data_IF_457657019517
#
_entry.id   IF_457657019517
#
_cell.length_a   1.000
_cell.length_b   1.000
_cell.length_c   1.000
_cell.angle_alpha   90.00
_cell.angle_beta   90.00
_cell.angle_gamma   90.00
#
_symmetry.space_group_name_H-M   'P 1'
#
loop_
_entity.id
_entity.type
_entity.pdbx_description
1 polymer ?
#
# COMPACT_ATOMS: atom_id res chain seq x y z
N UNK A 1 -10.68 -40.14 -5.84
CA UNK A 1 -9.27 -39.39 -6.72
C UNK A 1 -9.84 -38.18 -7.26
N UNK A 2 -10.84 -37.81 -8.26
CA UNK A 2 -11.27 -37.13 -8.65
C UNK A 2 -11.98 -36.01 -7.84
N UNK A 3 -13.13 -36.45 -6.79
CA UNK A 3 -13.56 -35.49 -5.48
C UNK A 3 -12.43 -34.59 -5.02
N UNK A 4 -11.12 -35.63 -4.25
CA UNK A 4 -9.94 -34.69 -3.59
C UNK A 4 -9.45 -33.82 -4.44
N UNK A 5 -9.04 -34.04 -6.24
CA UNK A 5 -9.07 -32.95 -6.70
C UNK A 5 -9.47 -31.62 -7.06
N UNK A 6 -11.17 -31.83 -6.68
CA UNK A 6 -11.61 -31.09 -7.01
C UNK A 6 -12.04 -29.99 -5.64
N UNK A 7 -11.63 -30.86 -4.45
CA UNK A 7 -11.75 -29.94 -3.41
C UNK A 7 -10.18 -29.16 -3.26
N UNK A 8 -9.46 -29.69 -3.49
CA UNK A 8 -8.43 -29.26 -3.44
C UNK A 8 -7.79 -27.82 -4.39
N UNK A 9 -8.54 -27.99 -5.93
CA UNK A 9 -8.80 -26.70 -6.51
C UNK A 9 -9.53 -25.83 -6.22
N UNK A 10 -11.22 -26.20 -5.35
CA UNK A 10 -11.36 -24.92 -5.29
C UNK A 10 -10.61 -24.27 -4.11
N UNK A 11 -10.22 -25.39 -2.76
CA UNK A 11 -9.23 -24.50 -1.68
C UNK A 11 -8.38 -23.64 -2.22
N UNK A 12 -7.41 -24.48 -3.03
CA UNK A 12 -6.28 -23.36 -4.10
C UNK A 12 -6.64 -21.97 -4.79
N UNK A 13 -8.11 -22.17 -5.38
CA UNK A 13 -8.62 -20.87 -5.69
C UNK A 13 -9.23 -19.88 -4.86
N UNK A 14 -10.13 -20.46 -3.30
CA UNK A 14 -10.09 -19.94 -2.47
C UNK A 14 -8.66 -19.01 -1.33
N UNK A 15 -7.59 -19.56 -1.71
CA UNK A 15 -6.38 -19.26 -0.98
C UNK A 15 -6.04 -17.90 -2.03
N UNK A 16 -6.25 -17.95 -3.32
CA UNK A 16 -5.74 -17.02 -4.59
C UNK A 16 -6.44 -15.95 -4.31
N UNK A 17 -7.95 -15.53 -4.43
CA UNK A 17 -8.85 -14.62 -3.94
C UNK A 17 -8.64 -13.55 -2.89
N UNK A 18 -7.46 -13.97 -1.62
CA UNK A 18 -7.23 -12.43 -0.68
C UNK A 18 -5.60 -12.30 -1.43
N UNK A 19 -5.72 -11.64 -3.16
CA UNK A 19 -5.17 -10.56 -3.41
C UNK A 19 -5.99 -9.25 -3.30
N UNK A 20 -5.75 -9.18 -2.08
CA UNK A 20 -5.39 -7.61 -1.54
C UNK A 20 -5.89 -6.65 -2.62
N UNK A 21 -7.46 -5.86 -2.49
CA UNK A 21 -7.61 -4.90 -2.93
C UNK A 21 -6.73 -3.51 -2.20
N UNK A 22 -5.92 -2.83 -3.41
CA UNK A 22 -4.86 -1.99 -3.07
C UNK A 22 -5.81 -0.80 -4.06
N UNK A 23 -5.19 0.45 -3.75
CA UNK A 23 -5.36 1.65 -3.96
C UNK A 23 -4.70 1.95 -4.94
N UNK A 24 -4.92 2.35 -6.13
CA UNK A 24 -4.35 3.37 -7.81
C UNK A 24 -4.22 4.72 -7.28
N UNK A 25 -3.16 4.90 -8.17
CA UNK A 25 -3.10 6.58 -8.34
C UNK A 25 -3.96 7.61 -7.96
N UNK A 26 -4.11 8.19 -6.67
CA UNK A 26 -5.16 8.96 -6.28
C UNK A 26 -5.90 8.39 -5.32
N UNK A 27 -6.19 7.19 -5.47
CA UNK A 27 -7.71 7.18 -4.38
C UNK A 27 -6.88 6.55 -3.37
N UNK A 28 -8.10 7.12 -2.68
CA UNK A 28 -8.04 7.23 -1.22
C UNK A 28 -6.98 6.13 -0.30
N UNK A 29 -6.53 6.67 0.58
CA UNK A 29 -5.70 5.51 1.57
C UNK A 29 -6.14 5.88 2.79
N UNK A 30 -5.61 5.33 3.90
CA UNK A 30 -5.48 5.49 5.50
C UNK A 30 -3.97 5.18 6.31
N UNK A 31 -3.81 5.16 5.11
CA UNK A 31 -2.39 4.39 6.32
C UNK A 31 -1.86 3.15 6.51
N UNK A 32 -3.33 2.43 6.82
CA UNK A 32 -3.32 0.82 7.21
C UNK A 32 -2.69 0.15 5.94
N UNK A 33 -2.70 -1.29 6.44
CA UNK A 33 -2.23 -2.37 5.08
C UNK A 33 -4.03 -2.23 4.95
N UNK A 34 -5.22 -2.13 5.25
CA UNK A 34 -6.39 -2.58 4.36
C UNK A 34 -6.55 -1.48 3.70
N UNK A 35 -6.29 -0.55 3.70
CA UNK A 35 -6.29 0.51 2.25
C UNK A 35 -4.47 0.62 1.83
N UNK A 36 -4.29 -0.16 1.64
CA UNK A 36 -2.67 -0.19 0.73
C UNK A 36 -2.70 0.19 -0.88
N UNK A 37 -1.79 1.29 -0.90
CA UNK A 37 -1.54 2.09 -2.24
C UNK A 37 -1.23 0.40 -2.82
N UNK A 38 -1.43 0.33 -4.09
CA UNK A 38 -0.80 -0.69 -5.18
C UNK A 38 0.82 -0.50 -5.74
N UNK A 39 1.49 -1.98 -5.75
CA UNK A 39 2.92 -1.26 -6.06
C UNK A 39 3.73 -0.36 -5.29
N UNK A 40 4.62 0.69 -6.23
CA UNK A 40 5.26 1.51 -5.62
C UNK A 40 4.60 2.73 -4.96
N UNK A 41 3.52 3.14 -5.13
CA UNK A 41 2.61 3.91 -4.49
C UNK A 41 2.77 4.30 -3.37
N UNK A 42 3.18 5.46 -2.77
CA UNK A 42 2.80 5.65 -0.95
C UNK A 42 1.22 6.07 -0.52
N UNK A 43 1.06 6.35 0.33
CA UNK A 43 -0.67 6.92 1.08
C UNK A 43 0.22 8.23 1.49
N UNK A 44 -0.01 9.60 0.61
CA UNK A 44 0.21 10.77 1.58
C UNK A 44 -1.25 11.03 2.19
N UNK A 45 -0.82 10.76 3.31
CA UNK A 45 -1.56 11.19 4.34
C UNK A 45 -1.61 13.04 4.65
N UNK A 46 -3.08 13.56 3.96
CA UNK A 46 -3.09 14.88 4.49
C UNK A 46 -3.63 14.91 5.93
N UNK A 47 -4.12 14.05 6.70
CA UNK A 47 -4.45 14.23 8.29
C UNK A 47 -4.40 12.86 8.59
N UNK A 48 -5.19 12.54 9.74
CA UNK A 48 -5.41 11.32 10.46
C UNK A 48 -6.55 10.67 9.59
N UNK A 49 -5.63 9.47 8.90
CA UNK A 49 -6.32 8.11 8.12
C UNK A 49 -7.32 8.84 7.09
N UNK A 50 -6.80 10.03 6.44
CA UNK A 50 -7.10 10.38 5.11
C UNK A 50 -6.04 10.69 4.71
N UNK A 51 -5.92 10.15 3.35
CA UNK A 51 -4.91 10.26 2.44
C UNK A 51 -5.02 9.77 0.99
N UNK A 52 -4.08 10.32 -0.10
CA UNK A 52 -4.01 9.64 -1.14
C UNK A 52 -2.99 9.19 -1.71
N UNK A 53 -3.16 7.63 -2.40
CA UNK A 53 -2.00 7.62 -3.24
C UNK A 53 -1.37 8.48 -4.32
N UNK A 54 0.18 8.40 -4.34
CA UNK A 54 0.81 9.45 -4.60
C UNK A 54 2.41 8.41 -5.17
N UNK A 55 2.73 9.03 -5.94
CA UNK A 55 3.93 8.22 -6.35
C UNK A 55 5.32 8.41 -5.41
N UNK A 56 5.16 9.82 -4.72
CA UNK A 56 6.38 10.17 -3.54
C UNK A 56 5.63 10.99 -2.98
N UNK A 57 6.02 10.99 -1.49
CA UNK A 57 5.99 12.00 -0.40
C UNK A 57 6.42 13.37 -0.40
N UNK A 58 5.09 14.15 -0.25
CA UNK A 58 5.76 15.96 -0.23
C UNK A 58 6.09 15.85 1.13
N UNK A 59 7.16 17.04 1.28
CA UNK A 59 7.67 17.75 2.01
C UNK A 59 7.00 18.09 4.07
N UNK A 60 7.49 17.64 4.89
CA UNK A 60 6.88 17.25 6.27
C UNK A 60 6.07 15.92 6.36
N UNK A 61 5.77 15.35 5.23
CA UNK A 61 5.27 13.99 5.56
C UNK A 61 6.05 12.65 5.80
N UNK A 62 5.57 12.01 6.97
CA UNK A 62 6.18 10.46 7.49
C UNK A 62 6.74 10.00 6.43
N UNK A 63 8.63 9.35 6.26
CA UNK A 63 9.09 8.53 5.28
C UNK A 63 9.63 7.21 6.18
N UNK A 64 10.16 6.46 5.57
CA UNK A 64 10.54 5.00 5.72
C UNK A 64 12.00 5.21 5.46
N UNK A 65 11.90 5.49 3.97
CA UNK A 65 13.56 5.32 3.31
C UNK A 65 13.67 6.99 2.50
N UNK A 66 14.57 7.30 1.96
CA UNK A 66 14.87 8.42 1.06
C UNK A 66 13.79 8.35 -0.24
N UNK A 67 14.04 7.17 -0.80
CA UNK A 67 13.29 7.27 -2.03
C UNK A 67 11.20 6.96 -2.16
N UNK A 68 11.28 7.26 -0.60
CA UNK A 68 9.58 7.76 -0.40
C UNK A 68 8.92 8.79 -0.35
N UNK A 69 10.26 9.55 -0.38
CA UNK A 69 10.27 11.37 -0.58
C UNK A 69 9.93 11.98 -1.89
N UNK A 70 9.10 12.80 -2.22
CA UNK A 70 9.50 13.87 -3.73
C UNK A 70 11.54 14.15 -3.78
N UNK A 71 11.72 14.71 -2.64
CA UNK A 71 13.39 15.26 -2.45
C UNK A 71 14.14 14.33 -2.15
N UNK A 72 13.63 12.74 -2.45
CA UNK A 72 14.92 11.66 -1.87
C UNK A 72 15.72 11.79 -0.63
N UNK A 73 15.29 12.78 0.39
CA UNK A 73 15.59 12.94 1.28
C UNK A 73 14.81 12.67 2.76
N UNK A 74 14.97 11.49 3.32
CA UNK A 74 13.81 11.00 4.67
C UNK A 74 14.73 11.50 5.59
N UNK A 75 14.72 12.93 6.05
CA UNK A 75 15.19 13.20 7.65
C UNK A 75 15.33 12.03 9.08
N UNK A 76 16.41 12.03 9.59
CA UNK A 76 16.54 11.39 10.60
C UNK A 76 15.18 11.36 11.76
N UNK A 77 14.22 12.05 11.55
CA UNK A 77 13.35 11.88 12.55
C UNK A 77 11.80 11.53 11.65
N UNK A 78 12.39 10.66 10.18
CA UNK A 78 11.07 10.29 9.38
C UNK A 78 10.06 11.38 8.80
N UNK A 79 10.78 12.11 8.44
CA UNK A 79 10.24 12.89 7.74
C UNK A 79 10.63 13.85 6.34
N UNK A 80 10.31 13.76 5.16
CA UNK A 80 10.48 14.15 3.86
C UNK A 80 11.07 15.65 4.23
N UNK A 81 12.13 15.92 3.96
CA UNK A 81 12.89 17.26 3.71
C UNK A 81 12.26 18.26 2.99
#
# INVERSE_FOLDING_TARGET
MRAVIFALLACIFATVKSQEHCQDLGEWCDGTVFNRCCGNLRCELTGLFNGKCAVCLGKGRFCWNDSDCCSETCLWYRVCA
#
